data_IF_785935322892
#
_entry.id   IF_785935322892
#
_cell.length_a   1.000
_cell.length_b   1.000
_cell.length_c   1.000
_cell.angle_alpha   90.00
_cell.angle_beta   90.00
_cell.angle_gamma   90.00
#
_symmetry.space_group_name_H-M   'P 1'
#
loop_
_entity.id
_entity.type
_entity.pdbx_description
1 polymer ?
#
# COMPACT_ATOMS: atom_id res chain seq x y z
N UNK A 1 -24.83 31.86 19.49
CA UNK A 1 -25.31 30.96 18.51
C UNK A 1 -25.73 29.77 18.18
N UNK A 2 -26.64 28.96 17.94
CA UNK A 2 -26.46 27.41 18.25
C UNK A 2 -26.98 27.24 16.87
N UNK A 3 -26.39 26.35 16.06
CA UNK A 3 -26.78 25.98 14.91
C UNK A 3 -27.87 24.54 15.38
N UNK A 4 -28.58 24.25 14.82
CA UNK A 4 -29.45 23.12 14.97
C UNK A 4 -28.92 22.35 13.64
N UNK A 5 -27.97 21.61 13.85
CA UNK A 5 -27.49 20.55 12.30
C UNK A 5 -29.14 19.20 13.06
N UNK A 6 -30.19 19.20 12.24
CA UNK A 6 -30.85 18.46 12.06
C UNK A 6 -29.86 17.05 11.52
N UNK A 7 -29.61 16.15 12.06
CA UNK A 7 -28.82 14.99 11.34
C UNK A 7 -30.16 14.30 10.46
N UNK A 8 -30.23 14.55 8.99
CA UNK A 8 -30.79 13.95 8.25
C UNK A 8 -30.14 12.10 8.42
N UNK A 9 -31.37 11.44 7.81
CA UNK A 9 -31.33 10.55 7.29
C UNK A 9 -30.32 9.94 6.31
N UNK A 10 -28.80 9.19 6.42
CA UNK A 10 -28.26 9.34 6.15
C UNK A 10 -27.14 10.54 5.94
N UNK A 11 -27.18 11.64 6.36
CA UNK A 11 -26.63 12.94 6.78
C UNK A 11 -25.04 13.21 6.73
N UNK A 12 -24.49 11.84 7.35
CA UNK A 12 -23.45 11.56 7.43
C UNK A 12 -22.93 10.05 7.37
N UNK A 13 -22.11 10.23 6.58
CA UNK A 13 -21.09 8.51 6.56
C UNK A 13 -19.16 8.48 7.07
N UNK A 14 -19.00 7.21 7.29
CA UNK A 14 -17.61 7.41 7.68
C UNK A 14 -17.43 5.75 7.28
N UNK A 15 -15.96 5.76 6.81
CA UNK A 15 -15.72 5.01 5.73
C UNK A 15 -14.20 4.67 5.35
N UNK A 16 -13.39 3.27 4.85
CA UNK A 16 -12.56 3.41 4.67
C UNK A 16 -12.42 3.41 3.33
N UNK A 17 -11.79 4.96 2.66
CA UNK A 17 -11.88 4.27 1.15
C UNK A 17 -10.74 3.57 0.36
N UNK A 18 -11.77 2.47 -0.29
CA UNK A 18 -11.11 1.13 -0.64
C UNK A 18 -9.85 1.66 -2.03
N UNK A 19 -8.78 1.79 -1.52
CA UNK A 19 -7.34 2.10 -2.44
C UNK A 19 -7.06 1.05 -3.20
N UNK A 20 -6.83 0.72 -4.59
CA UNK A 20 -6.20 -0.30 -5.48
C UNK A 20 -4.37 -0.02 -5.28
N UNK A 21 -3.98 -1.09 -5.34
CA UNK A 21 -2.50 -1.43 -5.92
C UNK A 21 -1.94 -0.13 -6.20
N UNK A 22 -2.45 0.29 -7.62
CA UNK A 22 -1.75 1.19 -8.39
C UNK A 22 -1.99 2.43 -7.69
N UNK A 23 -3.09 2.88 -7.43
CA UNK A 23 -3.40 4.00 -6.54
C UNK A 23 -2.76 4.05 -4.75
N UNK A 24 -2.09 3.55 -4.24
CA UNK A 24 -1.94 2.96 -3.15
C UNK A 24 -0.16 3.31 -3.41
N UNK A 25 0.02 2.87 -4.95
CA UNK A 25 1.79 3.08 -5.57
C UNK A 25 2.13 4.47 -5.85
N UNK A 26 0.70 5.01 -6.46
CA UNK A 26 0.75 6.44 -7.33
C UNK A 26 1.25 7.12 -6.05
N UNK A 27 -0.29 7.29 -4.87
CA UNK A 27 0.19 8.10 -3.14
C UNK A 27 1.68 8.23 -3.05
N UNK A 28 2.42 7.10 -2.94
CA UNK A 28 3.89 6.79 -2.52
C UNK A 28 4.76 7.44 -2.88
N UNK A 29 4.80 6.92 -4.51
CA UNK A 29 5.43 7.64 -5.38
C UNK A 29 5.47 9.14 -5.92
N UNK A 30 4.52 9.79 -6.12
CA UNK A 30 4.15 10.91 -6.27
C UNK A 30 3.08 11.64 -5.80
N UNK A 31 2.75 11.41 -4.40
CA UNK A 31 2.60 12.26 -2.89
C UNK A 31 1.32 12.37 -3.49
N UNK A 32 0.52 12.31 -4.49
CA UNK A 32 -0.78 12.60 -4.79
C UNK A 32 -2.19 11.95 -4.51
N UNK A 33 -3.31 12.15 -4.42
CA UNK A 33 -4.40 10.94 -4.38
C UNK A 33 -5.62 12.05 -5.23
N UNK A 34 -6.56 11.70 -5.77
CA UNK A 34 -7.63 12.28 -6.51
C UNK A 34 -8.64 11.36 -5.45
N UNK A 35 -9.55 12.50 -5.51
CA UNK A 35 -10.54 12.11 -5.16
C UNK A 35 -12.14 13.04 -5.58
N UNK A 36 -12.88 12.39 -5.98
CA UNK A 36 -14.25 12.96 -7.16
C UNK A 36 -13.93 13.44 -7.89
N UNK A 37 -14.89 14.65 -8.50
CA UNK A 37 -14.67 15.49 -9.84
C UNK A 37 -13.25 16.31 -9.28
N UNK A 38 -12.45 16.29 -9.73
CA UNK A 38 -11.12 17.95 -9.53
C UNK A 38 -10.70 18.31 -8.29
N UNK A 39 -11.05 17.02 -7.40
CA UNK A 39 -10.07 17.30 -5.91
C UNK A 39 -8.94 16.57 -6.24
N UNK A 40 -8.08 17.06 -6.08
CA UNK A 40 -5.95 16.62 -6.03
C UNK A 40 -5.49 17.09 -4.90
N UNK A 41 -5.24 16.21 -3.74
CA UNK A 41 -4.30 16.71 -3.13
C UNK A 41 -3.20 16.02 -3.10
N UNK A 42 -2.04 16.97 -2.85
CA UNK A 42 -0.60 17.07 -2.89
C UNK A 42 0.09 16.64 -2.14
N UNK A 43 1.07 16.49 -1.67
CA UNK A 43 1.80 16.67 -0.83
C UNK A 43 2.22 15.49 0.62
N UNK A 44 1.13 14.84 0.09
CA UNK A 44 1.36 12.99 0.77
C UNK A 44 2.51 12.81 1.16
N UNK A 45 2.82 12.28 2.25
CA UNK A 45 4.58 11.84 2.53
C UNK A 45 4.54 10.50 3.06
N UNK A 46 5.43 9.69 2.76
CA UNK A 46 5.48 8.55 3.87
C UNK A 46 5.44 8.70 4.78
N UNK A 47 5.34 7.85 6.03
CA UNK A 47 4.90 7.41 7.61
C UNK A 47 4.28 9.27 7.94
N UNK A 48 3.56 9.63 6.97
CA UNK A 48 2.79 11.01 7.71
C UNK A 48 0.85 10.73 7.25
N UNK A 49 -0.01 11.34 8.56
CA UNK A 49 -0.82 11.52 8.30
C UNK A 49 -1.30 12.58 8.18
N UNK A 50 -2.37 12.64 7.51
CA UNK A 50 -2.96 14.49 7.06
C UNK A 50 -4.26 14.32 7.25
N UNK A 51 -5.03 15.50 7.27
CA UNK A 51 -6.47 16.01 6.71
C UNK A 51 -6.96 17.27 5.63
N UNK A 52 -7.94 16.05 4.94
CA UNK A 52 -8.20 17.79 4.05
C UNK A 52 -9.36 17.66 3.63
N UNK A 53 -10.16 19.13 3.72
CA UNK A 53 -11.21 19.15 3.86
C UNK A 53 -11.84 19.20 2.17
N UNK A 54 -12.14 18.71 1.89
CA UNK A 54 -13.02 18.87 0.17
C UNK A 54 -14.69 18.97 -0.02
N UNK A 55 -15.06 19.41 -1.05
CA UNK A 55 -16.49 19.45 -1.64
C UNK A 55 -16.49 18.29 -2.64
N UNK A 56 -16.97 17.21 -2.49
CA UNK A 56 -17.11 15.80 -3.17
C UNK A 56 -18.71 16.14 -4.28
N UNK A 57 -19.32 17.27 -3.96
CA UNK A 57 -20.17 17.51 -5.16
C UNK A 57 -21.72 18.87 -4.89
N UNK A 58 -21.94 19.79 -5.75
CA UNK A 58 -21.96 20.79 -4.96
C UNK A 58 -21.10 21.75 -4.71
N UNK A 59 -21.87 23.08 -5.18
CA UNK A 59 -21.01 24.14 -4.70
C UNK A 59 -21.48 25.17 -3.26
N UNK A 60 -20.28 25.64 -2.82
CA UNK A 60 -20.58 26.57 -1.84
C UNK A 60 -19.92 28.04 -2.11
N UNK A 61 -20.93 28.96 -2.36
CA UNK A 61 -20.68 30.04 -2.67
C UNK A 61 -19.87 31.13 -1.84
N UNK A 62 -19.45 31.97 -1.55
CA UNK A 62 -18.39 33.45 -0.71
C UNK A 62 -19.95 34.24 -0.16
N UNK A 63 -20.79 34.31 -0.86
CA UNK A 63 -22.00 34.68 -0.45
C UNK A 63 -23.52 33.85 0.64
N UNK A 64 -22.31 32.44 0.76
CA UNK A 64 -23.25 31.63 1.94
C UNK A 64 -24.48 30.89 0.85
N UNK A 65 -24.45 31.12 -0.08
CA UNK A 65 -25.22 30.27 -0.96
C UNK A 65 -24.84 28.89 -1.94
N UNK A 66 -25.87 28.05 -1.64
CA UNK A 66 -25.40 26.34 -1.80
C UNK A 66 -26.23 26.26 -3.37
N UNK A 67 -25.48 25.66 -4.21
CA UNK A 67 -25.92 24.56 -5.78
C UNK A 67 -25.44 23.12 -5.14
N UNK A 68 -26.94 22.48 -4.72
CA UNK A 68 -26.71 20.59 -4.62
C UNK A 68 -26.26 20.45 -6.05
N UNK A 69 -26.05 19.55 -6.10
CA UNK A 69 -25.89 18.32 -7.24
C UNK A 69 -26.17 16.85 -6.82
N UNK A 70 -26.45 16.44 -7.87
CA UNK A 70 -26.15 14.61 -7.00
C UNK A 70 -25.01 14.01 -6.99
N UNK A 71 -24.45 13.32 -5.94
CA UNK A 71 -23.59 12.63 -5.77
C UNK A 71 -23.62 11.03 -5.22
N UNK A 72 -23.01 10.36 -5.88
CA UNK A 72 -23.21 8.95 -5.51
C UNK A 72 -21.69 8.61 -5.51
N UNK A 73 -21.55 7.10 -4.53
CA UNK A 73 -20.15 6.50 -4.26
C UNK A 73 -20.88 4.65 -3.90
N UNK A 74 -19.92 3.83 -3.70
CA UNK A 74 -20.91 2.52 -3.22
C UNK A 74 -21.19 2.31 -1.88
N UNK A 75 -21.26 3.87 -1.23
CA UNK A 75 -22.16 3.59 0.25
C UNK A 75 -23.21 4.68 0.72
N UNK A 76 -23.58 5.14 -0.93
CA UNK A 76 -25.06 5.91 -0.71
C UNK A 76 -25.07 6.81 -2.04
N UNK A 77 -26.67 7.50 -1.89
CA UNK A 77 -26.41 8.74 -2.93
C UNK A 77 -27.07 9.81 -2.27
N UNK A 78 -26.90 10.76 -2.63
CA UNK A 78 -27.48 12.05 -1.86
C UNK A 78 -27.63 12.85 -3.16
N UNK A 79 -28.36 14.32 -3.16
CA UNK A 79 -28.89 14.97 -3.48
C UNK A 79 -28.79 16.20 -3.09
N UNK A 80 -27.41 16.78 -2.27
CA UNK A 80 -27.42 17.83 -1.35
C UNK A 80 -25.48 18.03 -1.84
N UNK A 81 -24.90 19.42 -1.51
CA UNK A 81 -23.93 19.15 -1.31
C UNK A 81 -23.09 18.27 -0.32
N UNK A 82 -22.19 17.86 -0.92
CA UNK A 82 -21.27 16.67 0.15
C UNK A 82 -20.39 17.19 -0.03
N UNK A 83 -19.95 17.46 1.65
CA UNK A 83 -18.33 17.67 1.94
C UNK A 83 -17.77 16.54 2.83
N UNK A 84 -16.54 16.38 2.62
CA UNK A 84 -15.86 15.53 2.83
C UNK A 84 -14.28 15.47 4.12
N UNK A 85 -14.57 15.15 5.09
CA UNK A 85 -12.67 15.14 4.95
C UNK A 85 -12.11 13.91 4.96
N UNK A 86 -11.06 14.03 4.34
CA UNK A 86 -10.06 12.89 4.26
C UNK A 86 -8.87 13.11 5.24
N UNK A 87 -8.76 11.88 6.27
CA UNK A 87 -8.14 11.72 6.77
C UNK A 87 -7.47 10.59 6.37
N UNK A 88 -6.08 10.69 5.57
CA UNK A 88 -5.17 10.15 4.70
C UNK A 88 -3.99 9.88 5.54
N UNK A 89 -3.45 8.41 5.56
CA UNK A 89 -2.01 7.96 6.16
C UNK A 89 -1.39 7.59 5.04
N UNK A 90 -0.03 7.63 4.75
CA UNK A 90 1.02 7.07 3.82
C UNK A 90 1.98 6.02 4.87
N UNK A 91 1.64 5.00 4.84
CA UNK A 91 3.03 4.41 5.79
C UNK A 91 3.78 3.27 5.02
N UNK A 92 4.59 3.27 5.10
CA UNK A 92 5.96 1.97 4.55
C UNK A 92 6.49 1.01 6.16
N UNK A 93 6.31 -0.60 5.75
CA UNK A 93 6.79 -1.16 6.58
C UNK A 93 7.74 -2.23 6.34
N UNK A 94 8.16 -2.79 7.41
CA UNK A 94 9.10 -4.45 7.13
C UNK A 94 8.38 -4.92 7.82
N UNK A 95 7.96 -6.28 7.24
CA UNK A 95 6.46 -7.51 8.16
C UNK A 95 7.44 -8.27 7.71
N UNK A 96 6.80 -9.54 8.92
CA UNK A 96 7.64 -10.78 8.97
C UNK A 96 6.63 -11.79 7.92
N UNK A 97 7.36 -12.62 7.16
CA UNK A 97 6.83 -13.27 5.88
C UNK A 97 7.37 -14.78 6.22
N UNK A 98 6.42 -15.57 6.21
CA UNK A 98 6.32 -16.96 6.61
C UNK A 98 6.18 -17.78 5.25
N UNK A 99 7.33 -18.21 4.80
CA UNK A 99 7.35 -18.26 2.89
C UNK A 99 7.08 -20.02 3.33
N UNK A 100 7.12 -21.04 4.16
CA UNK A 100 6.90 -22.49 4.02
C UNK A 100 5.08 -22.20 3.92
N UNK A 101 4.51 -21.56 4.87
CA UNK A 101 3.01 -21.27 4.84
C UNK A 101 2.23 -20.68 4.02
N UNK A 102 3.30 -19.63 3.34
CA UNK A 102 2.61 -18.66 2.17
C UNK A 102 1.84 -17.35 2.87
N UNK A 103 2.40 -17.26 4.65
CA UNK A 103 1.70 -16.47 4.95
C UNK A 103 2.77 -15.07 5.42
N UNK A 104 1.92 -13.95 5.55
CA UNK A 104 2.52 -12.68 6.36
C UNK A 104 1.51 -12.04 6.99
N UNK A 105 2.13 -11.46 8.22
CA UNK A 105 1.52 -11.00 9.44
C UNK A 105 1.94 -9.65 9.88
N UNK A 106 0.88 -8.86 9.45
CA UNK A 106 0.92 -7.23 9.28
C UNK A 106 1.27 -6.54 10.62
N UNK A 107 1.32 -5.55 10.77
CA UNK A 107 1.53 -4.76 11.51
C UNK A 107 0.68 -4.39 13.34
N UNK A 108 -0.66 -4.88 13.00
CA UNK A 108 -1.44 -5.22 13.73
C UNK A 108 -1.92 -6.63 14.01
N UNK A 109 -0.62 -7.33 13.56
CA UNK A 109 -1.18 -8.74 13.72
C UNK A 109 -1.62 -10.10 12.78
N UNK A 110 -2.79 -8.99 12.08
CA UNK A 110 -3.09 -9.56 10.72
C UNK A 110 -2.26 -10.54 9.95
N UNK A 111 -3.24 -11.45 9.96
CA UNK A 111 -2.63 -12.72 9.00
C UNK A 111 -3.01 -12.77 7.92
N UNK A 112 -2.34 -12.49 6.71
CA UNK A 112 -3.32 -12.93 5.38
C UNK A 112 -2.16 -13.64 4.48
N UNK A 113 -2.41 -13.90 3.18
CA UNK A 113 -1.47 -14.98 2.33
C UNK A 113 -1.14 -14.35 1.61
N UNK A 114 0.39 -14.43 1.81
CA UNK A 114 1.48 -14.05 0.82
C UNK A 114 0.94 -13.79 -0.53
N UNK A 115 0.47 -14.59 -1.19
CA UNK A 115 0.19 -14.94 -2.97
C UNK A 115 -1.11 -13.77 -3.33
N UNK A 116 -1.79 -12.96 -2.37
CA UNK A 116 -2.75 -12.55 -2.35
C UNK A 116 -2.36 -10.75 -2.38
N UNK A 117 -1.08 -10.68 -2.32
CA UNK A 117 -0.09 -9.45 -2.56
C UNK A 117 -1.22 -8.14 -2.36
N UNK A 118 -2.15 -8.30 -1.48
CA UNK A 118 -2.56 -7.23 -0.65
C UNK A 118 -3.19 -7.70 0.76
N UNK A 119 -3.88 -6.75 1.43
CA UNK A 119 -4.87 -7.21 2.76
C UNK A 119 -5.18 -6.27 2.96
N UNK A 120 -6.62 -5.89 3.98
CA UNK A 120 -7.10 -4.97 5.08
C UNK A 120 -6.32 -4.89 6.41
N UNK A 121 -5.26 -4.33 6.32
CA UNK A 121 -4.87 -4.21 8.14
C UNK A 121 -5.77 -3.59 8.99
N UNK A 122 -6.19 -3.67 10.09
CA UNK A 122 -7.22 -3.20 10.84
C UNK A 122 -6.40 -1.86 11.35
N UNK A 123 -5.45 -1.60 11.17
CA UNK A 123 -4.52 -0.31 11.57
C UNK A 123 -3.77 0.60 10.92
N UNK A 124 -3.89 -0.09 10.02
CA UNK A 124 -2.86 0.56 9.03
C UNK A 124 -4.38 0.73 7.34
N UNK A 125 -5.22 -0.21 7.73
CA UNK A 125 -6.39 -0.02 6.44
C UNK A 125 -5.48 -1.18 5.33
N UNK A 126 -5.81 -0.20 3.95
CA UNK A 126 -5.52 -1.25 2.65
C UNK A 126 -3.79 -1.25 2.56
N UNK A 127 -3.38 -2.36 2.43
CA UNK A 127 -1.57 -2.56 2.70
C UNK A 127 -1.23 -3.87 1.37
N UNK A 128 -0.26 -3.53 0.77
CA UNK A 128 -0.04 -3.40 -0.01
C UNK A 128 1.26 -4.30 -0.16
N UNK A 129 1.78 -5.46 -0.89
CA UNK A 129 3.33 -5.91 -1.35
C UNK A 129 3.85 -6.31 -3.20
N UNK A 130 4.81 -6.21 -3.30
CA UNK A 130 4.90 -7.46 -4.58
C UNK A 130 5.15 -8.61 -4.13
N UNK A 131 4.63 -9.39 -5.50
CA UNK A 131 4.79 -10.53 -4.87
C UNK A 131 6.27 -11.06 -4.40
N UNK A 132 6.33 -12.11 -3.56
CA UNK A 132 7.73 -12.36 -3.52
C UNK A 132 7.84 -13.41 -4.47
N UNK A 133 9.32 -13.32 -5.23
CA UNK A 133 9.74 -14.23 -5.87
C UNK A 133 9.85 -15.27 -5.18
N UNK A 134 9.51 -16.64 -5.91
CA UNK A 134 9.23 -18.00 -5.74
C UNK A 134 10.52 -17.76 -5.69
N UNK A 135 10.92 -18.26 -4.75
CA UNK A 135 12.78 -18.49 -3.92
C UNK A 135 13.53 -19.73 -5.38
N UNK A 136 14.75 -19.00 -5.84
CA UNK A 136 15.21 -19.71 -6.73
C UNK A 136 16.74 -20.65 -5.27
N UNK A 137 16.25 -19.62 -4.38
CA UNK A 137 16.43 -20.55 -2.95
C UNK A 137 16.18 -21.39 -2.17
N UNK A 138 15.68 -22.70 -3.09
CA UNK A 138 14.83 -23.90 -2.45
C UNK A 138 16.00 -24.80 -2.59
N UNK A 139 16.62 -25.04 -1.07
CA UNK A 139 18.13 -25.91 -1.23
C UNK A 139 17.50 -27.24 -1.61
N UNK A 140 16.60 -28.21 -1.89
CA UNK A 140 16.20 -29.10 -2.52
C UNK A 140 15.65 -28.96 -4.18
N UNK A 141 16.02 -27.29 -4.98
CA UNK A 141 16.39 -27.50 -6.09
C UNK A 141 17.67 -27.67 -6.74
N UNK A 142 18.41 -27.54 -6.00
CA UNK A 142 19.79 -27.29 -6.83
C UNK A 142 20.41 -28.97 -6.96
N UNK A 143 20.65 -29.82 -8.02
CA UNK A 143 21.91 -30.87 -8.18
C UNK A 143 23.63 -30.93 -7.54
N UNK A 144 23.28 -31.72 -6.21
CA UNK A 144 25.19 -31.35 -5.85
C UNK A 144 25.65 -32.11 -7.23
N UNK A 145 26.63 -31.13 -8.08
CA UNK A 145 27.48 -31.85 -8.51
C UNK A 145 28.55 -32.71 -8.28
N UNK A 146 29.39 -32.35 -7.25
CA UNK A 146 30.07 -32.67 -6.31
C UNK A 146 30.16 -32.59 -5.05
N UNK A 147 30.32 -33.78 -4.00
CA UNK A 147 31.00 -33.75 -2.64
C UNK A 147 31.99 -34.24 -2.19
N UNK A 148 33.02 -33.76 -2.11
CA UNK A 148 34.05 -34.53 -1.57
C UNK A 148 35.69 -33.29 -1.36
N UNK A 149 36.39 -33.81 -1.04
CA UNK A 149 37.94 -33.05 -0.88
C UNK A 149 37.79 -31.76 -2.67
N UNK A 150 38.63 -30.69 -2.62
CA UNK A 150 38.61 -30.19 -3.57
C UNK A 150 40.03 -29.67 -2.93
N UNK A 151 40.67 -29.00 -4.38
CA UNK A 151 41.48 -27.98 -4.09
C UNK A 151 41.32 -26.76 -4.40
N UNK A 152 40.99 -25.93 -4.08
CA UNK A 152 40.99 -24.16 -4.08
C UNK A 152 42.54 -23.64 -5.23
N UNK A 153 42.29 -23.44 -6.51
CA UNK A 153 43.27 -22.74 -7.29
C UNK A 153 43.36 -21.54 -6.96
N UNK A 154 44.51 -21.30 -6.37
CA UNK A 154 44.12 -19.09 -6.16
C UNK A 154 45.59 -18.43 -7.48
N UNK A 155 45.23 -17.65 -7.61
CA UNK A 155 46.41 -17.32 -8.07
C UNK A 155 47.08 -15.73 -7.61
N UNK A 156 48.27 -15.80 -7.40
CA UNK A 156 48.73 -14.46 -6.83
C UNK A 156 48.44 -13.30 -6.98
N UNK A 157 47.11 -12.87 -8.54
CA UNK A 157 47.03 -11.97 -8.24
C UNK A 157 45.66 -11.99 -8.17
N UNK A 158 45.49 -10.93 -6.90
CA UNK A 158 44.26 -10.76 -6.45
C UNK A 158 43.55 -9.93 -7.04
N UNK A 159 42.98 -10.49 -8.55
CA UNK A 159 41.75 -9.57 -8.95
C UNK A 159 40.53 -10.26 -8.95
N UNK A 160 39.78 -9.39 -8.35
CA UNK A 160 38.32 -9.61 -7.37
C UNK A 160 37.10 -9.81 -8.30
N UNK A 161 37.66 -9.71 -9.31
CA UNK A 161 36.68 -9.98 -10.74
C UNK A 161 37.06 -11.10 -11.04
N UNK A 162 37.85 -12.41 -10.95
CA UNK A 162 38.46 -13.62 -11.34
C UNK A 162 37.72 -14.77 -10.87
N UNK A 163 36.99 -15.88 -11.97
CA UNK A 163 36.22 -16.41 -11.22
C UNK A 163 37.05 -17.89 -10.14
N UNK A 164 36.48 -18.31 -9.06
CA UNK A 164 36.88 -18.90 -8.08
C UNK A 164 37.22 -20.42 -8.90
N UNK A 165 38.50 -20.80 -8.90
CA UNK A 165 38.30 -22.13 -9.87
C UNK A 165 38.73 -23.56 -8.06
N UNK A 166 37.97 -24.35 -8.79
CA UNK A 166 38.45 -25.84 -7.47
C UNK A 166 38.58 -26.76 -8.53
N UNK A 167 39.66 -27.63 -8.40
CA UNK A 167 40.33 -29.00 -8.92
C UNK A 167 39.66 -29.95 -7.73
N UNK A 168 39.33 -31.10 -8.52
CA UNK A 168 38.54 -32.27 -8.16
C UNK A 168 40.03 -33.24 -8.54
N UNK A 169 40.62 -33.66 -7.44
CA UNK A 169 41.30 -35.10 -7.60
C UNK A 169 40.17 -36.25 -7.25
N UNK A 170 40.17 -37.12 -8.53
CA UNK A 170 39.35 -38.03 -8.40
C UNK A 170 40.30 -39.43 -8.65
#
# INVERSE_FOLDING_TARGET
MHSYVSVVHNGRADYIHETGYTLCLRILQDGTFSLGAGNVIHGLKSNQTSFHSLTLAGRISNDGSCKSTQYSDPYGTWDNVVQATAKISVKTSHVPVQLNSGKIILKSGTVCRLSESFCLDSDDGYTYWKPVPISSCDFHKYDVLYEGPATKLTDDAEDPSSPIIYSLTT
#
